data_IF_463008887143
#
_entry.id   IF_463008887143
#
_cell.length_a   1.000
_cell.length_b   1.000
_cell.length_c   1.000
_cell.angle_alpha   90.00
_cell.angle_beta   90.00
_cell.angle_gamma   90.00
#
_symmetry.space_group_name_H-M   'P 1'
#
loop_
_entity.id
_entity.type
_entity.pdbx_description
1 polymer ?
#
# COMPACT_ATOMS: atom_id res chain seq x y z
N UNK A 1 -22.06 -1.28 21.35
CA UNK A 1 -21.24 -1.97 21.67
C UNK A 1 -20.94 -3.23 20.52
N UNK A 2 -19.42 -3.71 20.92
CA UNK A 2 -18.42 -4.45 19.85
C UNK A 2 -19.13 -5.28 19.60
N UNK A 3 -20.06 -5.98 18.69
CA UNK A 3 -20.39 -7.26 18.37
C UNK A 3 -19.82 -8.45 19.13
N UNK A 4 -20.28 -9.31 19.81
CA UNK A 4 -19.57 -10.57 20.06
C UNK A 4 -18.71 -11.22 18.64
N UNK A 5 -19.04 -11.37 17.47
CA UNK A 5 -18.95 -11.97 16.35
C UNK A 5 -17.76 -10.94 15.47
N UNK A 6 -17.88 -10.09 15.94
CA UNK A 6 -16.78 -8.40 15.17
C UNK A 6 -15.11 -8.82 16.11
N UNK A 7 -15.93 -8.52 17.64
CA UNK A 7 -13.99 -9.06 17.96
C UNK A 7 -13.81 -10.13 17.63
N UNK A 8 -14.40 -11.38 18.06
CA UNK A 8 -13.77 -12.50 17.26
C UNK A 8 -13.28 -12.70 16.43
N UNK A 9 -13.66 -12.11 15.20
CA UNK A 9 -13.42 -11.76 14.08
C UNK A 9 -11.86 -11.17 13.68
N UNK A 10 -11.69 -9.83 14.83
CA UNK A 10 -10.75 -9.05 15.04
C UNK A 10 -9.56 -9.97 15.89
N UNK A 11 -9.91 -10.70 16.82
CA UNK A 11 -9.13 -11.50 17.08
C UNK A 11 -8.55 -12.66 16.61
N UNK A 12 -8.90 -13.23 15.80
CA UNK A 12 -8.67 -14.17 14.44
C UNK A 12 -7.75 -13.86 13.77
N UNK A 13 -8.13 -12.62 12.97
CA UNK A 13 -7.38 -11.88 11.96
C UNK A 13 -5.82 -11.57 12.65
N UNK A 14 -5.98 -10.70 13.40
CA UNK A 14 -4.70 -10.18 14.58
C UNK A 14 -4.04 -11.67 14.78
N UNK A 15 -4.83 -12.86 15.43
CA UNK A 15 -3.48 -14.08 15.50
C UNK A 15 -3.18 -14.77 14.04
N UNK A 16 -3.84 -14.60 13.11
CA UNK A 16 -3.53 -15.05 11.96
C UNK A 16 -2.16 -14.32 11.47
N UNK A 17 -2.33 -12.85 11.55
CA UNK A 17 -1.34 -11.82 11.12
C UNK A 17 -0.03 -11.64 12.03
N UNK A 18 -0.23 -12.33 13.11
CA UNK A 18 1.16 -12.77 14.01
C UNK A 18 1.47 -14.01 13.94
N UNK A 19 0.73 -15.30 13.41
CA UNK A 19 1.33 -16.05 12.63
C UNK A 19 1.82 -16.43 11.62
N UNK A 20 1.54 -15.20 10.33
CA UNK A 20 2.24 -15.02 9.37
C UNK A 20 3.21 -14.13 9.29
N UNK A 21 3.21 -13.25 9.95
CA UNK A 21 4.33 -12.82 10.31
C UNK A 21 6.01 -13.28 10.58
N UNK A 22 5.64 -14.37 11.61
CA UNK A 22 6.43 -15.33 12.65
C UNK A 22 6.72 -16.71 11.01
N UNK A 23 5.82 -16.89 10.58
CA UNK A 23 6.10 -17.88 9.71
C UNK A 23 6.74 -17.38 8.68
N UNK A 24 6.59 -16.70 8.09
CA UNK A 24 6.99 -15.46 6.88
C UNK A 24 8.70 -16.10 6.92
N UNK A 25 8.79 -15.59 7.64
CA UNK A 25 9.94 -15.03 8.04
C UNK A 25 11.57 -16.84 7.81
N UNK A 26 10.59 -17.73 8.05
CA UNK A 26 11.09 -18.94 7.98
C UNK A 26 11.80 -19.02 6.14
N UNK A 27 10.59 -18.53 5.18
CA UNK A 27 10.66 -18.59 3.92
C UNK A 27 11.61 -18.11 3.20
N UNK A 28 12.17 -18.20 2.03
CA UNK A 28 12.95 -17.36 0.88
C UNK A 28 14.10 -18.16 0.59
N UNK A 29 15.04 -17.53 -0.12
CA UNK A 29 16.14 -18.47 -0.99
C UNK A 29 17.07 -18.91 -0.07
N UNK A 30 17.22 -18.52 1.13
CA UNK A 30 18.34 -19.31 2.29
C UNK A 30 16.96 -19.97 2.73
N UNK A 31 16.89 -20.89 3.10
CA UNK A 31 16.19 -21.60 4.25
C UNK A 31 16.42 -21.39 5.72
N UNK A 32 16.09 -20.56 6.73
CA UNK A 32 16.21 -20.84 7.82
C UNK A 32 15.17 -21.66 8.51
N UNK A 33 15.11 -22.47 9.37
CA UNK A 33 14.24 -23.39 10.28
C UNK A 33 13.63 -22.17 11.72
N UNK A 34 11.99 -22.70 11.38
CA UNK A 34 11.37 -22.00 11.94
C UNK A 34 11.51 -21.71 13.70
N UNK A 35 12.62 -22.72 13.64
CA UNK A 35 13.23 -23.19 15.98
C UNK A 35 14.07 -21.96 16.22
N UNK A 36 14.71 -21.48 14.72
CA UNK A 36 16.14 -20.63 14.37
C UNK A 36 15.38 -19.40 14.92
N UNK A 37 14.39 -19.39 13.88
CA UNK A 37 13.82 -17.54 13.52
C UNK A 37 12.91 -17.28 14.99
N UNK A 38 12.20 -18.35 15.12
CA UNK A 38 12.28 -18.12 16.97
C UNK A 38 12.49 -17.51 17.99
N UNK A 39 13.38 -18.38 17.87
CA UNK A 39 14.67 -18.15 18.89
C UNK A 39 15.41 -16.78 18.75
N UNK A 40 15.55 -16.47 17.28
CA UNK A 40 16.25 -15.09 17.27
C UNK A 40 15.71 -14.07 17.42
N UNK A 41 14.39 -14.52 17.09
CA UNK A 41 13.11 -13.72 17.41
C UNK A 41 12.84 -13.19 19.40
N UNK A 42 13.15 -13.76 19.81
CA UNK A 42 13.29 -13.73 21.54
C UNK A 42 14.24 -13.32 21.87
N UNK A 43 15.24 -13.72 21.35
CA UNK A 43 16.45 -12.90 21.57
C UNK A 43 16.60 -11.64 21.25
N UNK A 44 16.35 -10.74 20.40
CA UNK A 44 15.88 -9.84 19.78
C UNK A 44 15.45 -8.64 20.33
N UNK A 45 14.38 -9.86 20.68
CA UNK A 45 12.99 -8.62 21.28
C UNK A 45 12.73 -8.40 22.75
N UNK A 46 13.44 -9.28 23.49
CA UNK A 46 13.50 -9.61 24.68
C UNK A 46 14.79 -10.01 25.66
N UNK A 47 15.84 -10.61 25.11
CA UNK A 47 16.94 -10.61 25.46
C UNK A 47 16.84 -12.28 25.92
N UNK A 48 16.01 -13.07 25.79
CA UNK A 48 15.44 -14.55 26.31
C UNK A 48 16.75 -15.68 24.98
N UNK A 49 17.45 -16.00 25.81
CA UNK A 49 18.21 -17.27 25.41
C UNK A 49 19.61 -17.16 25.18
N UNK A 50 20.57 -17.63 24.69
CA UNK A 50 21.63 -17.66 24.73
C UNK A 50 22.32 -17.75 22.75
N UNK A 51 22.62 -17.46 22.04
CA UNK A 51 22.76 -17.53 20.70
C UNK A 51 23.48 -18.32 20.60
N UNK A 52 22.83 -19.54 19.59
CA UNK A 52 23.41 -20.68 19.15
C UNK A 52 23.47 -20.73 17.97
N UNK A 53 22.80 -19.99 17.55
CA UNK A 53 22.46 -20.36 15.58
C UNK A 53 23.59 -19.25 15.19
N UNK A 54 23.50 -19.63 13.71
CA UNK A 54 24.47 -19.41 12.99
C UNK A 54 24.62 -17.54 12.83
N UNK A 55 25.68 -16.60 12.35
CA UNK A 55 25.42 -15.53 12.79
C UNK A 55 24.99 -14.93 11.49
N UNK A 56 25.07 -15.56 10.24
CA UNK A 56 24.74 -15.08 8.74
C UNK A 56 23.01 -15.64 9.27
N UNK A 57 22.47 -16.58 9.71
CA UNK A 57 20.92 -16.93 9.84
C UNK A 57 20.46 -15.45 10.16
N UNK A 58 20.78 -15.30 11.79
CA UNK A 58 21.00 -13.87 12.21
C UNK A 58 20.65 -12.24 11.44
N UNK A 59 21.66 -12.53 10.48
CA UNK A 59 21.77 -11.44 9.47
C UNK A 59 20.33 -11.08 8.50
N UNK A 60 20.22 -12.41 8.16
CA UNK A 60 18.97 -13.12 7.23
C UNK A 60 17.64 -12.69 7.94
N UNK A 61 17.77 -12.94 9.05
CA UNK A 61 16.09 -12.83 9.41
C UNK A 61 16.36 -11.45 10.27
N UNK A 62 17.19 -10.85 11.12
CA UNK A 62 16.85 -10.00 11.61
C UNK A 62 17.24 -8.38 10.73
N UNK A 63 17.88 -8.51 10.08
CA UNK A 63 18.39 -7.27 8.99
C UNK A 63 17.75 -7.22 7.48
N UNK A 64 17.06 -8.16 7.17
CA UNK A 64 16.60 -8.24 5.97
C UNK A 64 14.78 -8.65 5.96
N UNK A 65 14.66 -10.08 6.74
CA UNK A 65 13.53 -10.38 6.48
C UNK A 65 12.39 -9.68 7.50
N UNK A 66 12.63 -9.11 8.55
CA UNK A 66 12.08 -8.90 9.64
C UNK A 66 11.70 -7.23 9.22
N UNK A 67 12.31 -6.54 8.75
CA UNK A 67 11.95 -5.30 8.03
C UNK A 67 11.22 -5.31 7.13
N UNK A 68 11.37 -6.45 6.25
CA UNK A 68 10.70 -6.62 4.27
C UNK A 68 9.34 -7.19 5.03
N UNK A 69 9.02 -8.05 6.40
CA UNK A 69 7.86 -8.59 6.29
C UNK A 69 7.11 -7.20 6.94
N UNK A 70 7.84 -6.48 7.93
CA UNK A 70 6.81 -5.57 8.53
C UNK A 70 6.71 -4.21 7.43
N UNK A 71 7.31 -3.73 6.52
CA UNK A 71 7.03 -3.22 5.59
C UNK A 71 5.45 -3.91 4.39
N UNK A 72 6.24 -4.82 4.10
CA UNK A 72 4.96 -5.45 3.49
C UNK A 72 3.36 -5.33 4.24
N UNK A 73 3.19 -5.99 5.29
CA UNK A 73 2.32 -5.34 6.36
C UNK A 73 1.51 -4.22 6.29
N UNK A 74 2.61 -3.02 6.59
CA UNK A 74 2.29 -1.87 6.51
C UNK A 74 1.75 -1.12 5.44
N UNK A 75 2.22 -1.85 4.21
CA UNK A 75 1.90 -1.25 2.78
C UNK A 75 0.61 -2.06 2.07
N UNK A 76 0.12 -3.37 2.45
CA UNK A 76 -0.44 -3.82 2.59
C UNK A 76 -1.80 -3.52 3.05
N UNK A 77 -1.51 -3.14 4.29
CA UNK A 77 -2.90 -2.56 5.61
C UNK A 77 -3.14 -0.96 4.95
N UNK A 78 -2.06 -0.15 4.21
CA UNK A 78 -2.22 1.18 3.98
C UNK A 78 -3.13 1.16 2.37
N UNK A 79 -2.38 0.44 1.71
CA UNK A 79 -3.29 0.17 0.53
C UNK A 79 -4.80 -0.32 0.38
N UNK A 80 -5.10 -1.30 1.30
CA UNK A 80 -6.00 -1.50 1.53
C UNK A 80 -7.22 -0.72 1.95
N UNK A 81 -6.54 0.15 3.55
CA UNK A 81 -6.93 1.11 3.77
C UNK A 81 -7.57 1.95 2.57
N UNK A 82 -6.56 2.45 2.07
CA UNK A 82 -6.66 3.63 1.33
C UNK A 82 -7.90 3.12 0.02
N UNK A 83 -7.77 2.11 -0.34
CA UNK A 83 -9.06 1.52 -1.16
C UNK A 83 -10.15 1.47 -1.01
N UNK A 84 -10.32 1.34 0.65
CA UNK A 84 -11.78 1.43 0.96
C UNK A 84 -12.28 2.59 0.77
N UNK A 85 -11.82 3.51 1.73
CA UNK A 85 -12.29 5.00 1.65
C UNK A 85 -12.50 5.56 0.05
N UNK A 86 -11.63 5.61 -0.53
CA UNK A 86 -11.34 6.07 -2.33
C UNK A 86 -12.66 5.32 -2.53
N UNK A 87 -13.26 4.31 -2.54
CA UNK A 87 -14.45 3.42 -2.82
C UNK A 87 -15.46 3.83 -2.70
N UNK A 88 -15.39 4.42 -1.20
CA UNK A 88 -16.43 5.12 -0.70
C UNK A 88 -16.85 6.59 -1.35
N UNK A 89 -15.51 7.46 -1.20
CA UNK A 89 -15.94 8.66 -1.93
C UNK A 89 -16.48 8.57 -3.11
N UNK A 90 -16.03 7.57 -3.79
CA UNK A 90 -15.90 7.69 -5.40
C UNK A 90 -17.78 7.11 -5.49
N UNK A 91 -18.00 6.11 -5.09
CA UNK A 91 -19.19 5.78 -4.85
C UNK A 91 -18.85 4.57 -6.29
N UNK A 92 -17.23 4.11 -6.42
CA UNK A 92 -16.88 3.16 -7.27
C UNK A 92 -16.30 2.05 -6.37
N UNK A 93 -16.69 1.18 -6.93
CA UNK A 93 -15.87 -0.43 -6.61
C UNK A 93 -14.71 -0.34 -7.33
N UNK A 94 -14.29 0.15 -8.03
CA UNK A 94 -13.26 0.16 -9.12
C UNK A 94 -12.30 1.53 -8.55
N UNK A 95 -12.59 2.00 -7.46
CA UNK A 95 -11.40 3.45 -7.30
C UNK A 95 -10.67 2.32 -6.89
N UNK A 96 -8.77 3.34 -7.38
CA UNK A 96 -7.99 2.17 -6.34
C UNK A 96 -6.93 3.76 -6.88
N UNK A 97 -6.22 3.42 -5.43
CA UNK A 97 -5.03 4.48 -5.50
C UNK A 97 -4.10 5.60 -7.03
N UNK A 98 -4.01 3.95 -7.72
CA UNK A 98 -3.34 4.17 -9.05
C UNK A 98 -4.20 4.72 -9.79
N UNK A 99 -5.47 5.38 -9.70
CA UNK A 99 -6.10 6.27 -10.39
C UNK A 99 -6.24 7.55 -9.93
N UNK A 100 -5.60 8.11 -9.03
CA UNK A 100 -5.07 9.28 -8.63
C UNK A 100 -3.81 9.96 -9.08
N UNK A 101 -3.49 9.74 -10.43
CA UNK A 101 -2.22 10.55 -10.48
C UNK A 101 -0.98 9.80 -9.59
N UNK A 102 -1.08 9.52 -8.08
CA UNK A 102 -0.08 9.81 -7.35
C UNK A 102 1.28 8.85 -7.50
N UNK A 103 0.84 7.47 -7.97
CA UNK A 103 1.68 6.44 -8.74
C UNK A 103 3.04 7.17 -9.47
N UNK A 104 1.51 7.23 -10.83
CA UNK A 104 2.75 7.85 -11.87
C UNK A 104 3.41 9.29 -11.39
N UNK A 105 3.18 10.55 -10.52
CA UNK A 105 3.64 11.09 -10.20
C UNK A 105 5.03 10.29 -9.85
N UNK A 106 4.89 9.43 -8.46
CA UNK A 106 6.15 9.08 -7.90
C UNK A 106 7.01 8.15 -8.99
N UNK A 107 6.41 7.46 -10.04
CA UNK A 107 7.46 7.30 -10.79
C UNK A 107 8.24 8.15 -11.43
N UNK A 108 7.74 9.43 -12.10
CA UNK A 108 8.13 10.06 -12.58
C UNK A 108 9.62 10.75 -11.71
N UNK A 109 9.07 11.05 -10.59
CA UNK A 109 10.05 11.51 -9.27
C UNK A 109 11.70 10.50 -9.27
N UNK A 110 11.11 9.65 -9.44
CA UNK A 110 11.97 7.92 -9.05
C UNK A 110 12.97 8.24 -10.70
N UNK A 111 12.38 8.18 -11.58
CA UNK A 111 12.88 8.18 -12.62
C UNK A 111 13.97 9.62 -12.51
N UNK A 112 13.46 10.81 -12.59
CA UNK A 112 14.36 11.98 -12.06
C UNK A 112 15.74 11.64 -11.60
N UNK A 113 15.36 11.18 -10.33
CA UNK A 113 16.32 11.22 -9.47
C UNK A 113 17.80 9.96 -9.90
N UNK A 114 17.11 8.97 -10.25
CA UNK A 114 18.02 8.02 -10.69
C UNK A 114 18.65 7.73 -11.54
N UNK A 115 18.09 8.88 -13.15
CA UNK A 115 18.51 8.82 -14.20
C UNK A 115 19.44 10.38 -14.70
N UNK A 116 19.05 11.56 -13.35
CA UNK A 116 20.00 12.65 -14.08
C UNK A 116 20.21 13.23 -13.10
N UNK A 117 20.00 12.86 -11.51
CA UNK A 117 20.52 13.38 -10.31
C UNK A 117 21.56 12.71 -9.46
N UNK A 118 21.39 11.01 -9.47
CA UNK A 118 22.00 10.41 -8.50
C UNK A 118 21.31 10.60 -7.31
N UNK A 119 22.49 9.89 -6.41
CA UNK A 119 22.44 9.52 -4.92
C UNK A 119 22.97 10.65 -4.05
N UNK A 120 21.69 11.58 -3.45
CA UNK A 120 22.40 13.27 -2.99
C UNK A 120 22.26 13.09 -1.50
N UNK A 121 21.30 11.89 -1.17
CA UNK A 121 20.73 11.61 0.65
C UNK A 121 20.93 10.27 0.91
N UNK A 122 22.01 9.47 0.32
CA UNK A 122 22.04 8.40 0.23
C UNK A 122 20.82 7.33 0.17
N UNK A 123 20.55 6.55 0.93
CA UNK A 123 18.73 5.62 1.13
C UNK A 123 18.13 6.41 1.17
N UNK A 124 17.82 7.57 1.37
CA UNK A 124 16.78 8.56 1.53
C UNK A 124 16.30 9.18 -0.04
N UNK A 125 17.39 8.89 -1.01
CA UNK A 125 17.14 10.20 -2.42
C UNK A 125 16.03 9.99 -2.92
N UNK A 126 15.63 8.43 -3.62
CA UNK A 126 14.82 7.67 -3.82
C UNK A 126 13.68 7.77 -3.37
N UNK A 127 13.32 7.67 -2.11
CA UNK A 127 11.49 7.69 -1.32
C UNK A 127 11.54 9.20 -1.66
N UNK A 128 12.44 10.14 -1.03
CA UNK A 128 12.03 11.50 -1.16
C UNK A 128 11.49 11.69 -2.40
N UNK A 129 12.41 11.40 -3.61
CA UNK A 129 11.99 12.28 -4.93
C UNK A 129 11.00 11.30 -5.59
N UNK A 130 10.63 10.35 -5.20
CA UNK A 130 9.20 9.47 -5.15
C UNK A 130 8.22 10.49 -4.64
N UNK A 131 8.00 10.61 -3.42
CA UNK A 131 7.07 11.16 -2.30
C UNK A 131 7.02 12.79 -2.91
N UNK A 132 8.04 13.65 -3.50
CA UNK A 132 8.01 14.83 -4.17
C UNK A 132 6.97 14.75 -4.95
N UNK A 133 7.14 13.68 -6.40
CA UNK A 133 6.50 13.51 -7.41
C UNK A 133 5.30 13.37 -7.31
N UNK A 134 4.62 12.36 -6.39
CA UNK A 134 3.71 12.06 -5.80
C UNK A 134 2.92 13.25 -5.61
N UNK A 135 3.42 13.85 -4.41
CA UNK A 135 2.81 15.30 -4.12
C UNK A 135 2.42 16.11 -5.34
N UNK A 136 3.22 16.70 -6.19
CA UNK A 136 3.34 17.31 -7.12
C UNK A 136 2.30 16.80 -8.18
N UNK A 137 2.13 15.76 -8.49
CA UNK A 137 0.74 14.87 -8.86
C UNK A 137 -0.28 15.12 -8.69
N UNK A 138 -0.89 15.28 -6.93
CA UNK A 138 -2.01 15.10 -6.69
C UNK A 138 -2.02 16.67 -6.62
N UNK A 139 -1.05 17.77 -6.52
CA UNK A 139 -1.42 19.17 -6.52
C UNK A 139 -2.16 19.33 -7.87
N UNK A 140 -1.60 18.79 -9.07
CA UNK A 140 -2.01 18.93 -10.11
C UNK A 140 -3.26 18.54 -10.49
N UNK A 141 -2.95 17.05 -9.96
CA UNK A 141 -5.09 16.73 -10.12
C UNK A 141 -5.86 17.58 -9.36
N UNK A 142 -5.75 18.26 -7.99
CA UNK A 142 -6.38 18.85 -7.31
C UNK A 142 -6.83 20.18 -8.29
N UNK A 143 -5.83 21.22 -8.82
CA UNK A 143 -5.81 22.10 -9.43
C UNK A 143 -7.05 22.22 -10.40
N UNK A 144 -6.83 21.13 -11.64
CA UNK A 144 -7.27 20.69 -12.31
C UNK A 144 -8.95 20.62 -12.40
N UNK A 145 -8.80 19.58 -11.32
CA UNK A 145 -10.29 19.01 -10.48
C UNK A 145 -11.44 19.82 -10.30
N UNK A 146 -10.86 21.61 -9.38
CA UNK A 146 -11.47 22.40 -8.36
C UNK A 146 -11.80 23.94 -9.05
N UNK A 147 -11.35 23.48 -10.42
CA UNK A 147 -11.44 24.76 -11.19
C UNK A 147 -12.48 25.13 -11.81
N UNK A 148 -14.02 24.40 -11.22
CA UNK A 148 -15.03 25.08 -11.12
C UNK A 148 -16.16 24.65 -9.99
N UNK A 149 -15.55 24.81 -8.91
CA UNK A 149 -16.46 25.12 -7.88
C UNK A 149 -16.52 23.59 -7.04
N UNK A 150 -16.94 22.92 -8.09
CA UNK A 150 -17.42 21.76 -7.89
C UNK A 150 -16.11 20.31 -7.71
N UNK A 151 -16.45 19.86 -6.44
CA UNK A 151 -15.08 18.34 -6.57
C UNK A 151 -15.83 17.01 -6.80
N UNK A 152 -16.28 16.99 -8.27
CA UNK A 152 -17.11 15.75 -8.06
C UNK A 152 -16.12 14.58 -8.56
N UNK A 153 -16.51 13.44 -8.15
CA UNK A 153 -15.90 12.09 -8.08
C UNK A 153 -15.18 11.75 -9.47
N UNK A 154 -16.10 11.74 -10.37
CA UNK A 154 -15.78 11.21 -12.07
C UNK A 154 -14.60 11.99 -12.58
N UNK A 155 -14.98 13.61 -12.12
CA UNK A 155 -13.89 14.70 -12.36
C UNK A 155 -12.67 14.18 -11.80
N UNK A 156 -12.55 13.94 -10.74
CA UNK A 156 -11.44 13.73 -9.60
C UNK A 156 -10.56 12.70 -10.69
N UNK A 157 -11.35 11.57 -10.57
CA UNK A 157 -10.75 10.56 -11.85
C UNK A 157 -10.36 10.38 -12.79
N UNK A 158 -11.12 11.34 -13.16
CA UNK A 158 -10.91 11.40 -14.91
C UNK A 158 -9.51 12.63 -15.02
N UNK A 159 -9.62 13.21 -14.38
CA UNK A 159 -8.49 14.08 -13.77
C UNK A 159 -6.83 13.41 -13.43
N UNK A 160 -7.12 12.64 -13.01
CA UNK A 160 -5.95 11.72 -11.96
C UNK A 160 -5.65 10.33 -13.00
N UNK A 161 -6.55 9.91 -14.26
CA UNK A 161 -6.07 9.66 -14.76
C UNK A 161 -5.25 10.36 -16.28
N UNK A 162 -5.51 11.50 -16.31
CA UNK A 162 -5.24 11.73 -17.50
C UNK A 162 -3.83 12.69 -17.33
N UNK A 163 -3.46 12.74 -16.07
CA UNK A 163 -2.19 13.41 -15.15
C UNK A 163 -1.44 12.02 -15.54
N UNK A 164 -1.83 11.15 -14.68
CA UNK A 164 -1.30 9.54 -14.81
C UNK A 164 -0.62 9.34 -16.40
N UNK A 165 -1.37 9.57 -16.92
CA UNK A 165 -0.45 9.44 -18.78
C UNK A 165 0.28 10.11 -18.90
N UNK A 166 0.29 11.30 -18.61
CA UNK A 166 0.78 12.73 -18.98
C UNK A 166 2.26 12.53 -18.28
N UNK A 167 2.17 12.28 -16.90
CA UNK A 167 3.57 11.80 -15.92
C UNK A 167 3.91 10.23 -16.61
N UNK A 168 3.61 9.52 -16.79
CA UNK A 168 3.93 8.05 -17.21
C UNK A 168 4.63 8.92 -18.73
N UNK A 169 4.34 9.06 -20.13
CA UNK A 169 5.04 9.72 -20.87
C UNK A 169 6.21 10.53 -20.78
N UNK A 170 6.54 11.54 -19.69
CA UNK A 170 7.67 12.31 -19.46
C UNK A 170 8.63 10.60 -18.93
N UNK A 171 8.03 10.04 -18.21
CA UNK A 171 8.96 9.36 -17.42
C UNK A 171 9.49 8.25 -17.99
N UNK A 172 8.49 7.44 -19.20
CA UNK A 172 8.87 6.68 -20.46
C UNK A 172 9.83 7.22 -21.46
N UNK A 173 9.52 8.77 -21.61
CA UNK A 173 10.93 9.89 -22.23
C UNK A 173 12.41 9.67 -21.74
N UNK A 174 12.11 9.30 -20.43
CA UNK A 174 13.52 9.85 -19.97
C UNK A 174 14.02 8.43 -19.34
N UNK A 175 13.17 7.88 -19.26
CA UNK A 175 13.66 6.14 -19.61
C UNK A 175 14.33 5.62 -21.01
N UNK A 176 13.59 6.15 -21.83
CA UNK A 176 14.57 5.91 -23.17
C UNK A 176 15.36 7.10 -23.42
N UNK A 177 15.46 7.95 -22.93
CA UNK A 177 16.75 8.51 -23.25
C UNK A 177 17.94 8.36 -22.30
N UNK A 178 18.30 7.92 -21.17
CA UNK A 178 18.62 7.16 -20.27
C UNK A 178 19.87 6.78 -19.94
N UNK A 179 20.31 6.16 -19.45
CA UNK A 179 21.93 4.75 -19.01
C UNK A 179 21.19 3.74 -19.07
N UNK A 180 21.21 2.55 -19.91
CA UNK A 180 20.47 1.49 -19.91
C UNK A 180 20.48 0.88 -18.26
N UNK A 181 21.55 0.96 -17.65
CA UNK A 181 21.97 -0.26 -16.48
C UNK A 181 20.83 0.77 -15.15
N UNK A 182 21.03 1.93 -15.11
CA UNK A 182 20.00 2.98 -14.32
C UNK A 182 18.41 2.72 -14.64
N UNK A 183 18.35 2.49 -16.17
CA UNK A 183 16.89 2.15 -16.38
C UNK A 183 16.11 0.69 -15.79
N UNK A 184 17.55 -0.42 -15.58
CA UNK A 184 16.73 -1.38 -15.61
C UNK A 184 16.01 -1.22 -13.78
N UNK A 185 17.39 -0.43 -13.20
CA UNK A 185 17.08 -0.63 -11.68
C UNK A 185 15.78 0.13 -12.01
N UNK A 186 15.50 1.39 -12.18
CA UNK A 186 14.31 2.27 -12.09
C UNK A 186 13.13 1.13 -12.56
N UNK A 187 12.96 0.05 -13.89
CA UNK A 187 11.89 -0.62 -14.32
C UNK A 187 11.61 -1.72 -13.31
N UNK A 188 12.57 -2.42 -12.19
CA UNK A 188 12.45 -2.90 -11.35
C UNK A 188 12.01 -2.20 -9.92
N UNK A 189 11.83 -1.18 -9.60
CA UNK A 189 11.42 -0.38 -9.06
C UNK A 189 9.50 0.03 -9.16
N UNK A 190 9.57 0.24 -10.31
CA UNK A 190 7.90 0.78 -11.27
C UNK A 190 7.49 -0.56 -11.46
N UNK A 191 8.05 -1.87 -10.85
CA UNK A 191 7.10 -2.79 -10.76
C UNK A 191 6.68 -3.14 -9.59
N UNK A 192 7.06 -2.97 -8.40
CA UNK A 192 6.89 -2.96 -7.48
C UNK A 192 7.46 -4.05 -6.48
N UNK A 193 8.36 -3.64 -5.48
CA UNK A 193 8.84 -4.59 -4.46
C UNK A 193 8.73 -4.40 -2.93
N UNK A 194 9.71 -5.46 -2.11
CA UNK A 194 9.79 -4.87 -0.91
C UNK A 194 11.61 -4.90 -0.55
N UNK A 195 12.42 -4.67 -1.59
CA UNK A 195 13.90 -4.58 -1.93
C UNK A 195 14.42 -3.60 -0.72
N UNK A 196 13.41 -2.34 -0.93
CA UNK A 196 14.41 -1.24 0.31
C UNK A 196 14.07 -1.60 1.46
N UNK A 197 13.44 -2.81 2.21
CA UNK A 197 13.18 -2.65 2.99
C UNK A 197 14.18 -2.40 4.28
N UNK A 198 14.04 -1.54 5.03
CA UNK A 198 15.30 -1.72 6.03
C UNK A 198 14.90 -0.70 7.39
N UNK A 199 15.51 -1.16 8.69
CA UNK A 199 14.62 -0.68 9.64
C UNK A 199 14.73 0.82 9.77
N UNK A 200 15.60 1.71 9.21
CA UNK A 200 15.51 2.93 9.23
C UNK A 200 14.48 3.47 8.42
N UNK A 201 13.88 2.96 7.39
CA UNK A 201 13.15 3.26 6.59
C UNK A 201 11.41 2.68 6.94
N UNK A 202 11.32 1.85 8.21
CA UNK A 202 9.64 1.90 8.74
C UNK A 202 9.25 2.68 9.27
N UNK A 203 10.20 3.80 10.17
CA UNK A 203 9.13 4.36 10.74
C UNK A 203 8.06 5.36 10.23
N UNK A 204 8.14 6.08 8.93
CA UNK A 204 7.71 6.81 7.89
C UNK A 204 6.66 5.84 7.68
N UNK A 205 6.32 4.65 7.10
CA UNK A 205 5.28 3.84 6.53
C UNK A 205 4.55 3.47 7.74
N UNK A 206 5.25 3.26 8.91
CA UNK A 206 4.50 2.85 10.44
C UNK A 206 3.83 4.24 10.51
N UNK A 207 4.00 5.21 11.02
CA UNK A 207 3.64 6.66 11.08
C UNK A 207 1.85 6.96 10.16
N UNK A 208 2.60 6.86 9.20
CA UNK A 208 1.59 7.32 7.74
C UNK A 208 0.57 6.07 7.87
N UNK A 209 0.08 4.96 7.92
CA UNK A 209 -0.78 4.15 8.17
C UNK A 209 -1.58 3.88 9.56
N UNK A 210 -0.69 4.39 10.66
CA UNK A 210 -0.96 4.85 12.02
C UNK A 210 -2.16 6.08 12.24
N UNK A 211 -1.68 6.94 11.59
CA UNK A 211 -2.17 8.35 11.66
C UNK A 211 -3.55 8.13 10.51
N UNK A 212 -2.99 7.67 9.43
CA UNK A 212 -3.91 7.80 8.47
C UNK A 212 -5.10 6.66 8.79
N UNK A 213 -5.18 5.31 9.63
CA UNK A 213 -6.06 4.72 10.35
C UNK A 213 -6.83 5.54 10.99
N UNK A 214 -6.50 6.55 11.95
CA UNK A 214 -7.28 7.04 12.93
C UNK A 214 -7.59 8.52 12.67
N UNK A 215 -7.26 9.18 11.59
CA UNK A 215 -8.19 9.96 10.52
C UNK A 215 -9.14 9.59 10.14
N UNK A 216 -9.32 8.54 9.17
CA UNK A 216 -10.24 7.76 8.15
C UNK A 216 -11.20 6.91 9.38
N UNK A 217 -10.80 6.30 10.39
CA UNK A 217 -11.80 6.07 11.18
C UNK A 217 -12.71 7.64 11.94
N UNK A 218 -11.93 8.31 12.32
CA UNK A 218 -12.96 9.70 12.54
C UNK A 218 -13.64 10.31 11.67
N UNK A 219 -13.48 9.96 10.25
CA UNK A 219 -14.50 9.83 9.34
C UNK A 219 -15.12 9.06 8.70
N UNK A 220 -15.33 7.89 9.46
CA UNK A 220 -16.46 6.70 9.41
C UNK A 220 -17.67 7.19 8.98
N UNK A 221 -18.31 8.03 10.31
CA UNK A 221 -19.24 8.80 9.79
C UNK A 221 -19.98 9.38 8.17
N UNK A 222 -19.07 10.25 8.02
CA UNK A 222 -19.27 11.09 7.21
C UNK A 222 -19.50 10.01 5.40
N UNK A 223 -17.83 9.12 5.57
CA UNK A 223 -17.84 8.13 4.55
C UNK A 223 -19.37 7.24 4.26
N UNK A 224 -19.72 6.91 5.90
CA UNK A 224 -20.84 6.33 5.12
C UNK A 224 -22.10 6.44 5.07
N UNK A 225 -22.58 7.67 4.84
CA UNK A 225 -23.28 8.70 4.71
C UNK A 225 -23.50 9.48 3.28
N UNK A 226 -21.64 9.84 2.81
CA UNK A 226 -21.49 9.67 1.23
C UNK A 226 -21.94 8.48 0.33
N UNK A 227 -21.76 7.24 1.21
CA UNK A 227 -21.81 6.08 0.33
C UNK A 227 -23.54 5.75 -0.47
N UNK A 228 -24.27 6.41 0.99
CA UNK A 228 -25.79 6.82 1.26
C UNK A 228 -26.24 7.07 -0.05
N UNK A 229 -25.17 8.25 -0.54
CA UNK A 229 -25.42 9.21 -1.46
C UNK A 229 -25.24 10.48 -1.20
N UNK A 230 -25.56 11.53 -2.08
CA UNK A 230 -24.78 12.59 -1.70
C UNK A 230 -25.79 13.74 -1.17
N UNK A 231 -27.19 13.59 -1.15
CA UNK A 231 -28.00 13.75 -1.22
C UNK A 231 -28.39 13.72 0.28
N UNK A 232 -28.14 12.23 0.75
CA UNK A 232 -28.46 12.14 2.19
C UNK A 232 -27.23 12.75 3.28
N UNK A 233 -25.91 12.68 2.70
CA UNK A 233 -24.83 13.92 3.11
C UNK A 233 -25.29 14.98 3.61
N UNK A 234 -25.94 15.67 2.59
CA UNK A 234 -26.22 17.14 2.38
C UNK A 234 -26.95 17.20 3.70
N UNK A 235 -28.44 16.29 3.56
CA UNK A 235 -29.56 16.32 4.49
C UNK A 235 -28.60 16.29 6.02
N UNK A 236 -27.68 15.36 6.27
CA UNK A 236 -27.25 15.26 7.65
C UNK A 236 -26.18 16.25 7.88
N UNK A 237 -26.23 17.36 7.07
CA UNK A 237 -25.23 18.47 7.50
C UNK A 237 -23.91 18.71 6.79
N UNK A 238 -23.86 17.18 6.37
CA UNK A 238 -22.52 17.48 5.77
C UNK A 238 -22.16 17.86 4.39
N UNK A 239 -20.95 18.56 3.73
CA UNK A 239 -20.31 19.26 3.14
C UNK A 239 -19.63 17.78 2.38
N UNK A 240 -20.15 17.25 1.27
CA UNK A 240 -19.40 16.25 0.84
C UNK A 240 -18.29 16.63 0.22
N UNK A 241 -17.80 17.91 -0.60
CA UNK A 241 -16.78 18.65 -1.15
C UNK A 241 -15.55 18.57 0.17
N UNK A 242 -15.87 18.75 1.42
CA UNK A 242 -14.94 19.00 2.05
C UNK A 242 -14.64 17.50 2.69
N UNK A 243 -15.15 16.38 2.63
CA UNK A 243 -15.34 15.06 3.31
C UNK A 243 -14.41 14.81 2.13
N UNK A 244 -14.84 14.78 0.84
CA UNK A 244 -14.02 14.26 -0.30
C UNK A 244 -12.25 14.92 -0.30
N UNK A 245 -12.60 16.07 -0.21
CA UNK A 245 -11.07 16.62 0.13
C UNK A 245 -10.12 16.05 0.89
N UNK A 246 -10.74 16.27 2.09
CA UNK A 246 -9.84 15.28 3.39
C UNK A 246 -9.49 13.88 3.13
N UNK A 247 -10.43 13.27 2.73
CA UNK A 247 -10.12 11.84 2.10
C UNK A 247 -9.28 11.74 1.32
N UNK A 248 -9.65 12.90 0.00
CA UNK A 248 -8.36 12.83 -1.17
C UNK A 248 -7.08 12.92 -0.81
N UNK A 249 -6.76 14.04 0.29
CA UNK A 249 -5.44 14.48 0.93
C UNK A 249 -4.80 13.39 1.51
N UNK A 250 -5.77 12.40 2.11
CA UNK A 250 -5.04 11.71 3.40
C UNK A 250 -4.60 10.60 2.37
N UNK A 251 -5.42 9.97 1.30
CA UNK A 251 -5.18 8.70 0.60
C UNK A 251 -3.78 8.58 -0.37
N UNK A 252 -3.55 10.23 -0.43
CA UNK A 252 -2.83 10.77 -1.44
C UNK A 252 -1.41 10.86 -0.72
N UNK A 253 -1.57 11.54 0.06
CA UNK A 253 -0.58 11.12 1.32
C UNK A 253 0.04 9.72 1.63
N UNK A 254 -0.89 9.14 2.10
CA UNK A 254 -0.60 7.98 2.34
C UNK A 254 0.09 6.60 1.12
N UNK A 255 -0.60 7.60 0.40
CA UNK A 255 -0.14 6.17 -0.87
C UNK A 255 1.42 6.71 -1.40
N UNK A 256 1.61 8.46 -1.23
CA UNK A 256 2.93 8.55 -2.04
C UNK A 256 4.24 8.17 -0.38
N UNK A 257 3.67 8.14 0.56
CA UNK A 257 4.88 7.45 1.27
C UNK A 257 4.58 6.29 1.15
N UNK A 258 3.82 5.36 0.79
CA UNK A 258 3.56 3.69 0.44
C UNK A 258 4.34 3.37 -0.68
N UNK A 259 4.30 3.94 -1.60
CA UNK A 259 4.73 3.60 -2.83
C UNK A 259 6.17 4.30 -2.99
N UNK A 260 6.52 5.34 -2.40
CA UNK A 260 8.35 6.07 -2.46
C UNK A 260 9.37 4.74 -2.16
N UNK A 261 8.46 3.71 -1.26
CA UNK A 261 9.57 2.70 -0.63
C UNK A 261 8.81 1.83 -1.38
N UNK A 262 7.89 1.03 -1.60
CA UNK A 262 7.24 -0.17 -2.10
C UNK A 262 7.61 -0.40 -3.57
N UNK A 263 7.35 0.91 -4.52
CA UNK A 263 7.11 0.94 -5.38
C UNK A 263 6.01 0.70 -6.12
N UNK A 264 5.18 0.98 -7.01
CA UNK A 264 4.39 0.54 -7.60
C UNK A 264 3.54 -1.31 -7.59
N UNK A 265 2.53 -0.74 -6.49
CA UNK A 265 1.69 -2.45 -5.80
C UNK A 265 -0.03 -1.71 -6.21
N UNK A 266 -0.13 -2.60 -7.27
CA UNK A 266 -1.86 -2.55 -7.79
C UNK A 266 -2.72 -3.78 -6.83
N UNK A 267 -3.94 -2.84 -6.58
CA UNK A 267 -5.06 -4.65 -7.01
C UNK A 267 -5.64 -4.75 -5.03
N UNK A 268 -4.57 -4.51 -4.22
CA UNK A 268 -4.58 -4.66 -2.61
C UNK A 268 -5.96 -3.71 -2.61
N UNK A 269 -5.60 -2.64 -2.98
CA UNK A 269 -7.13 -1.57 -2.57
C UNK A 269 -8.23 -1.93 -3.08
N UNK A 270 -8.64 -2.84 -4.19
CA UNK A 270 -9.55 -3.22 -4.83
C UNK A 270 -10.21 -4.35 -4.31
N UNK A 271 -9.22 -5.66 -4.16
CA UNK A 271 -9.84 -6.82 -4.02
C UNK A 271 -9.87 -7.08 -1.98
N UNK A 272 -8.82 -6.27 -1.48
CA UNK A 272 -8.98 -6.50 0.37
C UNK A 272 -10.12 -5.81 0.67
N UNK A 273 -10.76 -4.76 0.11
CA UNK A 273 -11.93 -4.05 0.54
C UNK A 273 -13.57 -4.83 0.10
N UNK A 274 -13.05 -5.20 -0.94
CA UNK A 274 -14.71 -6.43 -1.69
C UNK A 274 -14.30 -7.65 -0.77
N UNK A 275 -13.16 -8.32 0.14
CA UNK A 275 -13.74 -9.09 0.52
C UNK A 275 -14.22 -8.71 1.81
N UNK A 276 -13.49 -7.68 2.51
CA UNK A 276 -13.74 -7.66 3.70
C UNK A 276 -15.21 -6.80 4.07
N UNK A 277 -16.15 -6.21 3.27
CA UNK A 277 -17.02 -5.91 3.07
C UNK A 277 -17.98 -7.56 2.86
N UNK A 278 -17.78 -8.48 2.52
CA UNK A 278 -18.26 -9.84 2.61
C UNK A 278 -18.35 -10.17 3.78
N UNK A 279 -17.42 -9.69 4.56
CA UNK A 279 -17.10 -10.48 6.48
C UNK A 279 -18.09 -9.56 7.20
N UNK A 280 -17.62 -8.16 7.16
CA UNK A 280 -18.33 -7.28 8.06
C UNK A 280 -19.49 -6.41 7.88
N UNK A 281 -19.68 -6.22 6.19
CA UNK A 281 -20.90 -5.28 5.59
C UNK A 281 -19.82 -4.21 5.29
N UNK A 282 -20.86 -3.08 5.11
CA UNK A 282 -20.01 -1.68 4.45
C UNK A 282 -19.75 -0.26 5.44
N UNK A 283 -20.21 -0.34 6.62
CA UNK A 283 -19.44 0.12 8.16
C UNK A 283 -18.49 0.53 8.05
N UNK A 284 -17.65 1.80 7.64
CA UNK A 284 -16.23 1.68 7.89
C UNK A 284 -15.75 1.99 9.03
N UNK A 285 -16.38 2.05 10.25
CA UNK A 285 -16.11 1.98 11.99
C UNK A 285 -15.44 0.14 11.64
N UNK A 286 -16.14 -0.62 10.88
CA UNK A 286 -15.99 -2.28 11.12
C UNK A 286 -15.06 -2.59 9.96
N UNK A 287 -15.40 -2.21 9.12
CA UNK A 287 -14.56 -2.18 7.66
C UNK A 287 -12.84 -1.77 7.78
N UNK A 288 -12.71 -0.76 7.83
CA UNK A 288 -11.33 0.08 7.97
C UNK A 288 -10.40 -1.02 8.83
N UNK A 289 -10.69 -1.25 10.33
CA UNK A 289 -9.73 -2.57 10.93
C UNK A 289 -9.34 -3.92 10.08
N UNK A 290 -10.51 -4.57 9.64
CA UNK A 290 -10.55 -5.51 8.85
C UNK A 290 -9.84 -5.43 7.65
N UNK A 291 -10.00 -4.37 7.13
CA UNK A 291 -9.03 -4.09 5.43
C UNK A 291 -7.50 -3.91 6.05
N UNK A 292 -7.37 -3.44 7.26
CA UNK A 292 -5.87 -3.44 7.75
C UNK A 292 -4.81 -4.43 7.78
N UNK A 293 -6.04 -5.48 8.54
CA UNK A 293 -5.36 -6.64 9.26
C UNK A 293 -5.54 -8.12 7.94
N UNK A 294 -6.42 -7.96 7.03
CA UNK A 294 -6.43 -8.30 5.52
C UNK A 294 -5.45 -8.26 4.72
N UNK A 295 -5.25 -6.92 4.44
CA UNK A 295 -4.53 -6.42 3.68
C UNK A 295 -2.85 -6.62 3.90
N UNK A 296 -2.64 -6.45 5.51
CA UNK A 296 -1.13 -6.82 5.99
C UNK A 296 -1.22 -8.39 5.75
N UNK A 297 -1.90 -9.31 5.97
CA UNK A 297 -1.44 -10.52 5.94
C UNK A 297 -1.32 -10.96 4.40
N UNK A 298 -2.30 -10.39 3.48
CA UNK A 298 -2.83 -10.58 2.06
C UNK A 298 -1.02 -9.86 1.69
N UNK A 299 -0.49 -9.11 2.00
CA UNK A 299 0.77 -8.86 1.00
C UNK A 299 2.05 -9.34 1.73
N UNK A 300 1.91 -9.95 2.94
CA UNK A 300 3.26 -10.81 3.86
C UNK A 300 3.03 -12.09 2.92
N UNK A 301 2.04 -12.55 2.59
CA UNK A 301 2.07 -14.03 1.92
C UNK A 301 2.33 -13.78 0.22
N UNK A 302 1.82 -13.13 -0.38
CA UNK A 302 2.83 -12.19 -1.83
C UNK A 302 3.57 -12.19 -1.66
N UNK A 303 4.49 -11.31 -0.84
CA UNK A 303 5.83 -11.09 -0.79
C UNK A 303 6.38 -12.89 -0.72
N UNK A 304 6.18 -13.43 0.34
CA UNK A 304 6.62 -14.99 0.43
C UNK A 304 6.44 -15.86 -0.96
N UNK A 305 5.23 -15.54 -1.51
CA UNK A 305 5.45 -16.26 -2.89
C UNK A 305 6.44 -15.71 -3.94
N UNK A 306 6.56 -14.34 -3.91
CA UNK A 306 7.15 -13.41 -4.84
C UNK A 306 8.78 -13.72 -4.40
N UNK A 307 9.37 -13.91 -3.12
CA UNK A 307 10.65 -14.37 -3.30
C UNK A 307 10.99 -16.22 -3.11
N UNK A 308 9.87 -17.06 -3.55
CA UNK A 308 10.31 -18.40 -3.48
C UNK A 308 9.63 -18.80 -4.90
N UNK A 309 8.93 -18.51 -5.85
CA UNK A 309 8.92 -18.66 -6.61
C UNK A 309 9.60 -19.03 -8.06
N UNK A 310 10.60 -18.70 -8.22
CA UNK A 310 11.23 -18.35 -9.06
C UNK A 310 13.00 -18.00 -8.19
N UNK A 311 13.12 -18.54 -6.91
CA UNK A 311 14.37 -18.77 -6.04
C UNK A 311 15.61 -18.70 -7.27
N UNK A 312 16.87 -17.77 -7.20
CA UNK A 312 17.16 -17.32 -6.37
C UNK A 312 16.95 -15.63 -6.57
N UNK A 313 16.13 -15.57 -7.49
CA UNK A 313 15.79 -14.08 -8.03
C UNK A 313 14.40 -13.78 -7.27
N UNK A 314 14.22 -12.48 -7.36
CA UNK A 314 12.43 -12.04 -6.65
C UNK A 314 12.00 -11.84 -6.96
N UNK A 315 10.66 -12.28 -7.70
CA UNK A 315 9.33 -11.46 -8.53
C UNK A 315 8.67 -10.47 -8.23
N UNK A 316 8.92 -9.39 -8.72
CA UNK A 316 8.36 -8.10 -8.74
C UNK A 316 7.16 -8.49 -7.68
N UNK A 317 6.75 -7.64 -6.86
CA UNK A 317 5.33 -8.34 -5.98
C UNK A 317 4.14 -7.45 -6.79
N UNK A 318 4.26 -6.14 -7.45
CA UNK A 318 3.23 -5.39 -8.12
C UNK A 318 2.51 -7.00 -9.23
N UNK A 319 3.79 -7.35 -10.05
CA UNK A 319 2.88 -8.25 -10.82
C UNK A 319 2.35 -9.53 -10.31
N UNK A 320 3.06 -9.93 -9.46
CA UNK A 320 2.62 -11.11 -8.42
C UNK A 320 0.65 -10.44 -8.11
N UNK A 321 0.77 -9.05 -7.31
CA UNK A 321 -0.73 -8.91 -6.64
C UNK A 321 -1.30 -8.70 -8.61
N UNK A 322 -1.10 -7.68 -9.52
CA UNK A 322 -1.91 -7.77 -10.70
C UNK A 322 -2.24 -8.96 -11.31
N UNK A 323 -1.38 -10.01 -11.07
CA UNK A 323 -2.06 -11.80 -11.63
C UNK A 323 -2.97 -12.22 -10.65
N UNK A 324 -2.74 -12.10 -9.56
CA UNK A 324 -4.18 -12.09 -8.06
C UNK A 324 -5.31 -11.47 -8.27
N UNK A 325 -5.00 -10.30 -9.12
CA UNK A 325 -5.94 -9.42 -8.54
C UNK A 325 -7.04 -9.54 -10.19
N UNK A 326 -6.26 -9.76 -10.82
CA UNK A 326 -6.90 -9.87 -12.36
C UNK A 326 -7.93 -11.00 -12.17
N UNK A 327 -7.24 -12.35 -11.96
CA UNK A 327 -8.17 -13.35 -12.09
C UNK A 327 -8.51 -13.24 -10.89
N UNK A 328 -8.84 -12.59 -9.73
CA UNK A 328 -9.85 -12.69 -8.74
C UNK A 328 -11.27 -11.36 -9.44
N UNK A 329 -11.26 -11.25 -9.86
CA UNK A 329 -12.20 -9.63 -10.72
C UNK A 329 -12.70 -10.65 -11.97
N UNK A 330 -11.81 -11.44 -12.73
CA UNK A 330 -12.74 -12.27 -13.69
C UNK A 330 -13.19 -13.47 -13.41
N UNK A 331 -13.10 -14.34 -11.93
CA UNK A 331 -13.97 -15.30 -10.95
C UNK A 331 -14.69 -14.26 -10.98
N UNK A 332 -14.76 -12.98 -10.51
CA UNK A 332 -15.82 -12.33 -9.83
C UNK A 332 -17.21 -12.21 -10.54
N UNK A 333 -16.74 -11.82 -11.96
CA UNK A 333 -17.56 -11.77 -13.13
C UNK A 333 -18.23 -12.71 -13.35
N UNK A 334 -17.94 -13.58 -13.67
CA UNK A 334 -18.66 -15.21 -13.72
C UNK A 334 -19.31 -15.29 -13.53
N UNK A 335 -19.43 -14.81 -11.84
CA UNK A 335 -20.85 -15.23 -10.82
C UNK A 335 -22.06 -14.22 -10.61
N UNK A 336 -22.20 -13.63 -11.68
CA UNK A 336 -22.92 -12.79 -11.43
C UNK A 336 -23.77 -12.95 -13.36
#
# INVERSE_FOLDING_TARGET
MINRRYALLLIALGTLLLVSCVVSLGFGPARVPLDVVWRILLHKLFGFGVPDWNPGQEHIVWLIRVPRMLLGALVGAGLALIGAVLQAVTRNPLADPHLLGVTSGATLGAVIVVLHVGEIIGLLTLPIAAFIGALLSMLVVLMIASRHGRLDSDRLLLCGVAVSFVMMAIANLLLFMGDHRASSAVMFWMLGGLGLARWELLAVPTASVLFGLILLLGMARPLNALMAGEQTAVTLGLNARTVRLRVFLIASLMTGVLVSISGSIGFVGLMVPHIARRLVGAEHRRLLPVCVLLGSVFLVWVDVAARTMIAPEDLPIGVATAAIGGLFFIGLMRRR
#
